data_IF_327862502457
#
_entry.id   IF_327862502457
#
_cell.length_a   1.000
_cell.length_b   1.000
_cell.length_c   1.000
_cell.angle_alpha   90.00
_cell.angle_beta   90.00
_cell.angle_gamma   90.00
#
_symmetry.space_group_name_H-M   'P 1'
#
loop_
_entity.id
_entity.type
_entity.pdbx_description
1 polymer ?
#
# COMPACT_ATOMS: atom_id res chain seq x y z
N UNK A 1 4.58 1.35 16.60
CA UNK A 1 3.85 1.32 15.71
C UNK A 1 2.73 1.32 15.48
N UNK A 2 1.80 1.31 14.43
CA UNK A 2 0.46 0.99 13.85
C UNK A 2 0.36 1.37 12.54
N UNK A 3 0.18 0.31 11.73
CA UNK A 3 -0.29 0.61 10.13
C UNK A 3 0.93 1.03 9.22
N UNK A 4 0.69 2.01 8.40
CA UNK A 4 1.68 3.29 8.10
C UNK A 4 2.37 4.44 8.22
N UNK A 5 3.57 4.89 8.48
CA UNK A 5 3.79 5.96 8.85
C UNK A 5 4.93 6.67 7.39
N UNK A 6 4.78 7.96 7.12
CA UNK A 6 6.02 8.59 5.64
C UNK A 6 7.17 9.03 6.82
N UNK A 7 7.82 9.31 6.31
CA UNK A 7 8.97 10.25 6.38
C UNK A 7 8.74 11.47 5.49
N UNK A 8 8.64 12.47 5.46
CA UNK A 8 8.71 14.08 4.65
C UNK A 8 9.49 14.82 4.31
N UNK A 9 10.19 14.97 3.42
CA UNK A 9 11.07 15.91 3.24
C UNK A 9 10.91 17.53 4.04
N UNK A 10 11.63 18.76 3.29
CA UNK A 10 11.12 20.15 4.30
C UNK A 10 10.20 20.55 3.44
N UNK A 11 9.86 20.02 2.00
CA UNK A 11 8.65 20.87 1.36
C UNK A 11 7.40 19.95 1.87
N UNK A 12 7.58 18.49 2.96
CA UNK A 12 6.74 18.06 2.74
C UNK A 12 6.27 17.01 1.83
N UNK A 13 7.13 16.72 1.34
CA UNK A 13 6.10 15.66 0.24
C UNK A 13 6.80 14.07 0.59
N UNK A 14 6.42 13.08 0.48
CA UNK A 14 6.48 11.67 1.20
C UNK A 14 7.75 11.66 0.36
N UNK A 15 9.12 10.92 0.93
CA UNK A 15 10.09 10.34 0.55
C UNK A 15 9.99 8.93 0.57
N UNK A 16 9.47 8.61 1.81
CA UNK A 16 9.63 7.26 2.50
C UNK A 16 8.46 6.93 3.01
N UNK A 17 8.03 5.60 3.00
CA UNK A 17 7.06 4.85 4.04
C UNK A 17 7.37 3.85 4.87
N UNK A 18 7.10 3.53 5.92
CA UNK A 18 7.27 2.63 6.91
C UNK A 18 5.97 2.03 7.01
N UNK A 19 6.38 0.93 6.72
CA UNK A 19 4.78 0.09 6.35
C UNK A 19 5.27 -1.13 7.94
N UNK A 20 4.29 -1.14 8.91
CA UNK A 20 4.43 -1.74 10.22
C UNK A 20 4.36 -3.56 9.71
N UNK A 21 5.37 -4.70 10.20
CA UNK A 21 5.20 -5.82 9.62
C UNK A 21 4.07 -6.48 10.34
N UNK A 22 3.77 -6.08 11.50
CA UNK A 22 2.72 -6.82 12.47
C UNK A 22 1.30 -7.11 11.94
N UNK A 23 0.91 -5.61 11.66
CA UNK A 23 -0.16 -5.52 11.12
C UNK A 23 -0.70 -6.03 10.14
N UNK A 24 0.45 -5.97 8.97
CA UNK A 24 0.76 -6.91 7.85
C UNK A 24 1.20 -8.30 7.25
N UNK A 25 1.40 -9.17 8.40
CA UNK A 25 1.82 -10.20 8.50
C UNK A 25 1.91 -11.15 7.50
N UNK A 26 0.39 -11.08 6.85
CA UNK A 26 0.21 -12.03 6.05
C UNK A 26 0.23 -11.75 4.70
N UNK A 27 0.24 -10.33 3.90
CA UNK A 27 0.53 -9.67 3.06
C UNK A 27 2.55 -9.03 2.74
N UNK A 28 2.60 -9.06 3.72
CA UNK A 28 4.60 -10.06 3.77
C UNK A 28 4.72 -10.81 3.61
N UNK A 29 4.34 -12.10 4.10
CA UNK A 29 4.80 -13.62 3.83
C UNK A 29 4.35 -13.84 2.30
N UNK A 30 3.57 -13.14 1.39
CA UNK A 30 3.49 -13.61 0.47
C UNK A 30 4.42 -12.46 -0.77
N UNK A 31 4.62 -11.22 -0.16
CA UNK A 31 5.31 -10.34 -0.51
C UNK A 31 6.67 -11.05 -0.46
N UNK A 32 7.23 -11.39 0.31
CA UNK A 32 8.59 -12.16 0.69
C UNK A 32 8.98 -13.57 -0.38
N UNK A 33 7.54 -14.00 -0.59
CA UNK A 33 7.74 -15.38 -1.33
C UNK A 33 7.92 -14.70 -2.93
N UNK A 34 7.58 -13.65 -3.22
CA UNK A 34 7.54 -13.36 -5.16
C UNK A 34 9.01 -12.49 -5.13
N UNK A 35 9.10 -11.48 -3.68
CA UNK A 35 10.59 -10.69 -3.99
C UNK A 35 11.79 -11.48 -3.33
N UNK A 36 12.37 -12.77 -4.01
CA UNK A 36 13.79 -14.08 -3.37
C UNK A 36 14.47 -12.84 -3.52
N UNK A 37 14.58 -11.81 -4.21
CA UNK A 37 16.21 -11.03 -4.47
C UNK A 37 16.18 -9.39 -4.21
N UNK A 38 15.59 -8.84 -3.92
CA UNK A 38 15.29 -7.50 -3.66
C UNK A 38 15.82 -6.40 -2.11
N UNK A 39 16.71 -5.61 -2.67
CA UNK A 39 17.34 -5.13 -1.65
C UNK A 39 16.53 -4.34 -0.60
N UNK A 40 15.55 -5.12 -0.18
CA UNK A 40 14.41 -4.53 0.59
C UNK A 40 15.30 -3.91 2.51
N UNK A 41 14.80 -2.72 2.59
CA UNK A 41 15.51 -2.03 3.66
C UNK A 41 14.22 -2.06 5.46
N UNK A 42 14.82 -2.71 5.71
CA UNK A 42 13.86 -3.17 7.14
C UNK A 42 14.58 -2.22 8.84
N UNK A 43 13.52 -1.64 9.38
CA UNK A 43 13.93 -1.88 10.40
C UNK A 43 13.62 -3.01 11.48
N UNK A 44 14.96 -2.64 12.79
CA UNK A 44 15.11 -3.89 13.63
C UNK A 44 14.73 -2.81 14.69
N UNK A 45 14.68 -4.20 15.63
CA UNK A 45 14.39 -3.99 17.27
C UNK A 45 15.67 -4.14 17.61
N UNK A 46 15.84 -3.57 18.83
CA UNK A 46 17.10 -4.24 19.87
C UNK A 46 17.56 -5.75 19.51
N UNK A 47 16.80 -6.27 19.68
CA UNK A 47 16.77 -7.95 19.62
C UNK A 47 17.33 -8.64 17.60
N UNK A 48 17.01 -7.56 16.95
CA UNK A 48 17.30 -7.72 15.33
C UNK A 48 16.57 -8.11 14.82
N UNK A 49 14.80 -8.44 15.20
CA UNK A 49 13.53 -8.40 15.08
C UNK A 49 13.70 -7.86 14.17
N UNK A 50 13.08 -8.09 12.64
CA UNK A 50 12.21 -6.83 11.73
C UNK A 50 10.89 -6.73 12.52
N UNK A 51 10.68 -5.13 12.34
CA UNK A 51 9.50 -4.85 13.05
C UNK A 51 8.88 -3.76 11.59
N UNK A 52 9.45 -2.87 11.14
CA UNK A 52 9.12 -2.31 9.62
C UNK A 52 10.00 -2.64 8.39
N UNK A 53 9.20 -2.43 7.44
CA UNK A 53 9.97 -2.21 6.03
C UNK A 53 9.64 -0.55 6.10
N UNK A 54 11.08 -0.57 5.08
CA UNK A 54 11.35 0.82 4.28
C UNK A 54 10.96 1.20 3.30
N UNK A 55 10.15 1.88 2.78
CA UNK A 55 10.37 1.73 1.04
C UNK A 55 10.78 3.39 0.77
N UNK A 56 11.88 3.36 -0.12
CA UNK A 56 12.29 4.63 -0.41
C UNK A 56 11.08 5.36 -1.70
N UNK A 57 10.02 6.20 -1.60
CA UNK A 57 9.22 6.76 -2.28
C UNK A 57 10.06 7.66 -3.69
N UNK A 58 11.23 7.62 -3.40
CA UNK A 58 11.85 8.32 -4.81
C UNK A 58 12.64 7.51 -5.63
N UNK A 59 12.58 6.00 -5.27
CA UNK A 59 12.76 5.07 -6.09
C UNK A 59 11.81 4.36 -6.66
N UNK A 60 12.10 4.33 -8.32
CA UNK A 60 10.64 3.49 -8.95
C UNK A 60 10.41 2.15 -8.48
N UNK A 61 11.21 1.06 -8.06
CA UNK A 61 11.06 -0.31 -7.48
C UNK A 61 9.76 0.15 -6.61
N UNK A 62 10.75 0.50 -5.19
CA UNK A 62 10.20 0.88 -3.83
C UNK A 62 8.60 1.63 -4.62
N UNK A 63 8.47 2.29 -5.12
CA UNK A 63 7.39 2.91 -6.04
C UNK A 63 6.45 1.93 -6.24
N UNK A 64 6.80 0.96 -6.94
CA UNK A 64 5.63 0.18 -7.61
C UNK A 64 5.60 -0.70 -6.64
N UNK A 65 6.25 -1.08 -6.06
CA UNK A 65 5.78 -1.89 -4.44
C UNK A 65 5.02 -1.31 -3.29
N UNK A 66 5.00 0.18 -3.37
CA UNK A 66 4.18 0.87 -2.63
C UNK A 66 2.66 0.77 -3.16
N UNK A 67 2.42 0.90 -4.27
CA UNK A 67 1.64 1.21 -5.43
C UNK A 67 0.51 -0.62 -5.09
N UNK A 68 1.70 -1.56 -5.49
CA UNK A 68 0.85 -3.15 -4.78
C UNK A 68 0.57 -3.26 -3.87
N UNK A 69 1.06 -2.55 -2.55
CA UNK A 69 0.63 -2.39 -1.01
C UNK A 69 -0.76 -1.80 -0.94
N UNK A 70 -0.60 -0.43 -1.58
CA UNK A 70 -1.72 -0.11 -1.57
C UNK A 70 -3.14 -0.79 -2.83
N UNK A 71 -3.09 -1.58 -3.38
CA UNK A 71 -4.16 -2.16 -4.08
C UNK A 71 -4.52 -3.43 -3.36
N UNK A 72 -3.43 -3.92 -2.98
CA UNK A 72 -3.89 -4.93 -1.80
C UNK A 72 -4.80 -4.84 -0.20
N UNK A 73 -3.86 -4.01 -0.09
CA UNK A 73 -4.84 -3.26 1.32
C UNK A 73 -6.26 -2.67 1.06
N UNK A 74 -6.42 -2.08 -0.35
CA UNK A 74 -8.18 -2.01 -0.71
C UNK A 74 -8.45 -2.91 -1.22
N UNK A 75 -7.79 -3.94 -1.88
CA UNK A 75 -8.51 -4.88 -2.60
C UNK A 75 -9.53 -5.49 -1.05
N UNK A 76 -8.57 -5.76 0.20
CA UNK A 76 -9.42 -6.67 1.08
C UNK A 76 -10.34 -5.36 1.73
N UNK A 77 -10.25 -4.01 1.90
CA UNK A 77 -11.16 -3.15 2.31
C UNK A 77 -12.55 -3.36 1.28
N UNK A 78 -12.54 -3.36 -0.05
CA UNK A 78 -13.48 -3.67 -0.37
C UNK A 78 -14.24 -5.10 -0.99
N UNK A 79 -13.01 -5.83 -0.51
CA UNK A 79 -13.85 -7.30 -0.46
C UNK A 79 -15.29 -7.74 -0.13
N UNK A 80 -16.02 -6.77 0.94
CA UNK A 80 -16.74 -6.71 1.71
C UNK A 80 -18.05 -6.11 0.86
N UNK A 81 -17.53 -5.02 -0.35
CA UNK A 81 -18.31 -4.13 -0.48
C UNK A 81 -19.51 -4.77 -2.30
N UNK A 82 -20.62 -4.08 -1.74
CA UNK A 82 -21.41 -4.63 -2.91
C UNK A 82 -21.04 -3.89 -4.36
N UNK A 83 -20.33 -4.81 -5.44
CA UNK A 83 -20.04 -4.57 -6.64
C UNK A 83 -21.55 -4.76 -7.25
N UNK A 84 -21.75 -3.38 -7.72
CA UNK A 84 -22.43 -3.32 -9.35
C UNK A 84 -21.74 -3.71 -10.51
N UNK A 85 -22.33 -4.26 -11.82
CA UNK A 85 -21.45 -3.90 -13.18
C UNK A 85 -21.39 -2.74 -14.06
N UNK A 86 -19.98 -2.47 -14.13
CA UNK A 86 -19.94 -1.36 -14.68
C UNK A 86 -20.80 -0.75 -15.76
N UNK A 87 -21.56 -1.75 -16.22
CA UNK A 87 -22.60 -0.67 -16.88
C UNK A 87 -23.57 0.06 -16.27
N UNK A 88 -24.06 -0.66 -15.39
CA UNK A 88 -24.90 -0.15 -14.21
C UNK A 88 -24.28 1.01 -13.63
N UNK A 89 -22.65 1.26 -13.33
CA UNK A 89 -22.43 2.17 -12.36
C UNK A 89 -22.40 3.58 -13.55
N UNK A 90 -21.94 2.81 -14.64
CA UNK A 90 -22.16 4.25 -15.95
C UNK A 90 -23.29 4.69 -16.40
N UNK A 91 -24.25 4.10 -16.11
CA UNK A 91 -25.76 4.60 -16.69
C UNK A 91 -25.57 5.70 -15.25
N UNK A 92 -25.56 5.08 -13.94
CA UNK A 92 -26.05 6.01 -13.10
C UNK A 92 -25.12 7.37 -12.86
N UNK A 93 -23.75 7.22 -13.84
CA UNK A 93 -22.82 8.75 -13.79
C UNK A 93 -23.13 8.92 -14.68
N UNK A 94 -24.09 8.56 -15.72
CA UNK A 94 -24.65 9.75 -16.77
C UNK A 94 -26.18 10.23 -16.43
N UNK A 95 -26.49 9.58 -15.72
CA UNK A 95 -27.74 10.22 -15.29
C UNK A 95 -27.53 11.48 -14.39
N UNK A 96 -26.20 11.31 -13.39
CA UNK A 96 -25.96 12.06 -12.48
C UNK A 96 -25.36 13.67 -13.53
N UNK A 97 -24.87 12.91 -14.88
CA UNK A 97 -23.86 14.14 -15.45
C UNK A 97 -25.33 14.94 -16.14
N UNK A 98 -26.04 14.54 -16.10
CA UNK A 98 -27.43 15.19 -17.22
C UNK A 98 -28.50 16.42 -16.27
N UNK A 99 -28.27 15.97 -14.73
CA UNK A 99 -28.88 16.93 -13.95
C UNK A 99 -28.30 18.04 -13.47
N UNK A 100 -27.12 18.17 -14.04
CA UNK A 100 -26.81 19.40 -13.68
C UNK A 100 -26.33 20.68 -14.85
#
# INVERSE_FOLDING_TARGET
MQGVQFLVNSANERISALIDLKIHAEFWAALQAETANSSLIFLTNEHGQKVALVLDLTDEEDQELWEDFCDGVAIATVAHEPRIAWATAKADLDSIATRV
#
